data_IF_511034245934
#
_entry.id   IF_511034245934
#
_cell.length_a   1.000
_cell.length_b   1.000
_cell.length_c   1.000
_cell.angle_alpha   90.00
_cell.angle_beta   90.00
_cell.angle_gamma   90.00
#
_symmetry.space_group_name_H-M   'P 1'
#
loop_
_entity.id
_entity.type
_entity.pdbx_description
1 polymer ?
#
# COMPACT_ATOMS: atom_id res chain seq x y z
N UNK A 1 -6.43 -19.53 -13.31
CA UNK A 1 -6.50 -18.84 -11.57
C UNK A 1 -6.05 -19.07 -10.72
N UNK A 2 -5.64 -18.55 -10.15
CA UNK A 2 -4.33 -18.35 -8.69
C UNK A 2 -5.24 -18.70 -7.63
N UNK A 3 -5.67 -19.59 -7.00
CA UNK A 3 -6.28 -20.25 -5.75
C UNK A 3 -4.94 -20.91 -4.92
N UNK A 4 -4.92 -19.73 -3.89
CA UNK A 4 -4.13 -19.92 -3.02
C UNK A 4 -3.93 -19.29 -1.93
N UNK A 5 -4.32 -19.30 -0.96
CA UNK A 5 -4.39 -18.24 0.32
C UNK A 5 -3.42 -17.29 0.42
N UNK A 6 -2.25 -17.64 0.12
CA UNK A 6 -1.08 -16.46 0.48
C UNK A 6 -0.51 -16.33 -0.78
N UNK A 7 -0.78 -15.33 -0.91
CA UNK A 7 0.62 -14.35 -2.37
C UNK A 7 1.58 -13.90 -1.36
N UNK A 8 2.75 -15.03 -2.41
CA UNK A 8 4.16 -14.42 -1.71
C UNK A 8 4.48 -13.23 -1.84
N UNK A 9 5.39 -13.01 -0.88
CA UNK A 9 5.63 -11.37 -1.19
C UNK A 9 6.57 -11.68 -2.75
N UNK A 10 6.85 -12.32 -2.83
CA UNK A 10 7.70 -12.71 -4.34
C UNK A 10 6.59 -12.13 -5.67
N UNK A 11 5.62 -12.49 -5.34
CA UNK A 11 4.33 -12.69 -6.13
C UNK A 11 3.68 -11.19 -6.42
N UNK A 12 3.68 -10.45 -5.77
CA UNK A 12 3.43 -9.10 -5.00
C UNK A 12 4.10 -8.08 -5.86
N UNK A 13 5.43 -8.07 -5.52
CA UNK A 13 6.80 -7.68 -6.04
C UNK A 13 6.67 -7.64 -7.81
N UNK A 14 6.27 -8.81 -8.49
CA UNK A 14 5.73 -9.31 -9.67
C UNK A 14 4.29 -8.38 -10.23
N UNK A 15 3.65 -8.47 -9.94
CA UNK A 15 2.31 -7.76 -9.75
C UNK A 15 2.23 -6.36 -9.79
N UNK A 16 3.29 -5.87 -8.35
CA UNK A 16 3.62 -4.30 -8.44
C UNK A 16 4.41 -3.85 -10.12
N UNK A 17 5.67 -4.67 -10.41
CA UNK A 17 6.36 -4.77 -11.37
C UNK A 17 5.50 -4.59 -12.79
N UNK A 18 4.44 -5.44 -12.64
CA UNK A 18 3.57 -5.67 -14.55
C UNK A 18 2.66 -4.40 -14.32
N UNK A 19 1.91 -3.98 -13.30
CA UNK A 19 1.32 -2.70 -12.99
C UNK A 19 1.93 -1.28 -13.44
N UNK A 20 3.70 -1.03 -13.34
CA UNK A 20 4.23 0.01 -13.58
C UNK A 20 4.82 -0.30 -14.99
N UNK A 21 4.55 -1.00 -15.47
CA UNK A 21 5.64 -1.39 -17.28
C UNK A 21 5.71 -0.89 -17.76
N UNK A 22 5.67 -0.04 -18.97
CA UNK A 22 4.89 0.52 -20.28
C UNK A 22 5.18 -0.53 -21.16
N UNK A 23 6.05 -1.92 -21.32
CA UNK A 23 6.53 -2.48 -22.30
C UNK A 23 6.63 -3.77 -21.98
N UNK A 24 5.99 -4.95 -22.20
CA UNK A 24 6.73 -6.11 -21.69
C UNK A 24 7.34 -6.67 -22.85
N UNK A 25 8.48 -7.21 -22.34
CA UNK A 25 9.22 -8.11 -23.29
C UNK A 25 9.31 -9.27 -22.78
N UNK A 26 8.48 -9.71 -23.77
CA UNK A 26 8.54 -11.46 -24.05
C UNK A 26 8.72 -12.17 -25.12
N UNK A 27 9.44 -13.45 -24.99
CA UNK A 27 9.85 -14.27 -25.84
C UNK A 27 8.76 -15.16 -26.04
N UNK A 28 7.60 -15.16 -27.19
CA UNK A 28 6.95 -16.27 -27.35
C UNK A 28 7.93 -17.71 -27.42
N UNK A 29 7.35 -18.70 -26.84
CA UNK A 29 7.42 -20.14 -27.12
C UNK A 29 8.06 -20.49 -28.72
N UNK A 30 8.93 -20.65 -28.14
CA UNK A 30 9.80 -21.19 -29.78
C UNK A 30 10.56 -19.67 -31.12
N UNK A 31 10.28 -18.65 -30.35
CA UNK A 31 10.84 -17.55 -30.80
C UNK A 31 12.16 -17.12 -30.73
N UNK A 32 12.96 -16.70 -31.64
CA UNK A 32 14.60 -16.70 -31.98
C UNK A 32 14.64 -15.11 -30.74
N UNK A 33 14.10 -14.07 -31.25
CA UNK A 33 13.48 -12.78 -30.56
C UNK A 33 12.86 -12.58 -29.69
N UNK A 34 13.25 -11.51 -29.17
CA UNK A 34 12.06 -10.86 -27.89
C UNK A 34 11.29 -9.61 -28.24
N UNK A 35 9.85 -9.87 -28.45
CA UNK A 35 9.26 -9.05 -29.48
C UNK A 35 8.73 -7.78 -27.70
N UNK A 36 8.56 -6.40 -28.27
CA UNK A 36 8.52 -5.92 -27.41
C UNK A 36 6.84 -4.97 -27.58
N UNK A 37 6.54 -5.49 -26.82
CA UNK A 37 4.54 -4.79 -26.70
C UNK A 37 4.41 -3.84 -25.75
N UNK A 38 3.24 -3.12 -26.07
CA UNK A 38 2.64 -2.18 -25.39
C UNK A 38 2.06 -2.81 -24.28
N UNK A 39 2.52 -2.63 -22.38
CA UNK A 39 1.55 -3.32 -21.55
C UNK A 39 0.15 -2.17 -21.65
N UNK A 40 -1.24 -2.66 -22.32
CA UNK A 40 -2.21 -2.19 -22.09
C UNK A 40 -3.28 -3.07 -21.35
N UNK A 41 -2.82 -3.75 -20.55
CA UNK A 41 -3.94 -4.46 -19.56
C UNK A 41 -3.66 -3.98 -17.95
N UNK A 42 -4.71 -4.25 -18.05
CA UNK A 42 -5.56 -3.74 -16.22
C UNK A 42 -5.82 -5.11 -15.67
N UNK A 43 -5.30 -4.90 -14.30
CA UNK A 43 -5.15 -6.21 -13.27
C UNK A 43 -6.65 -6.01 -12.67
N UNK A 44 -7.35 -6.56 -12.25
CA UNK A 44 -8.38 -7.22 -11.32
C UNK A 44 -8.50 -8.32 -10.99
N UNK A 45 -8.70 -8.17 -8.97
CA UNK A 45 -8.99 -9.50 -8.38
C UNK A 45 -9.95 -9.57 -7.19
N UNK A 46 -10.38 -10.86 -6.99
CA UNK A 46 -11.09 -11.19 -6.06
C UNK A 46 -10.41 -11.40 -4.77
N UNK A 47 -10.99 -11.17 -3.46
CA UNK A 47 -10.48 -11.84 -2.09
C UNK A 47 -11.42 -11.83 -1.32
N UNK A 48 -11.54 -12.68 -0.67
CA UNK A 48 -12.49 -12.75 0.94
C UNK A 48 -12.04 -12.09 2.32
N UNK A 49 -10.61 -11.64 2.31
CA UNK A 49 -9.97 -11.00 3.28
C UNK A 49 -10.25 -9.59 3.13
N UNK A 50 -11.04 -9.08 4.03
CA UNK A 50 -11.10 -7.51 3.70
C UNK A 50 -9.86 -6.53 4.23
N UNK A 51 -8.55 -7.59 4.95
CA UNK A 51 -7.41 -6.95 5.25
C UNK A 51 -6.38 -7.59 4.42
N UNK A 52 -6.17 -7.22 3.23
CA UNK A 52 -5.12 -8.14 2.29
C UNK A 52 -4.61 -7.33 1.98
N UNK A 53 -4.15 -6.36 2.12
CA UNK A 53 -3.00 -5.00 1.98
C UNK A 53 -1.88 -4.74 3.16
N UNK A 54 -0.98 -5.57 2.45
CA UNK A 54 0.56 -6.24 3.14
C UNK A 54 1.35 -5.22 3.17
N UNK A 55 1.63 -4.14 2.56
CA UNK A 55 2.71 -3.46 1.58
C UNK A 55 2.24 -1.96 2.07
N UNK A 56 3.64 -1.58 3.01
CA UNK A 56 4.21 -0.79 3.52
C UNK A 56 4.06 0.80 2.61
N UNK A 57 4.60 0.11 1.06
CA UNK A 57 5.21 1.35 0.06
C UNK A 57 4.12 1.51 -0.84
N UNK A 58 3.69 0.53 -1.29
CA UNK A 58 3.05 0.17 -2.48
C UNK A 58 0.96 0.52 -2.93
N UNK A 59 0.84 0.63 -2.06
CA UNK A 59 -0.76 0.70 -1.70
C UNK A 59 -0.98 1.23 -2.72
N UNK A 60 -0.92 2.99 -3.02
CA UNK A 60 -1.65 3.59 -3.93
C UNK A 60 -2.02 2.68 -5.43
N UNK A 61 -1.52 1.76 -5.48
CA UNK A 61 -1.67 1.36 -6.81
C UNK A 61 -2.88 0.04 -6.97
N UNK A 62 -3.39 0.11 -5.33
CA UNK A 62 -4.47 -1.00 -5.35
C UNK A 62 -5.85 0.02 -5.20
N UNK A 63 -7.03 0.07 -5.99
CA UNK A 63 -8.33 0.34 -5.75
C UNK A 63 -9.11 -0.49 -5.29
N UNK A 64 -9.35 -1.20 -3.67
CA UNK A 64 -9.90 -1.97 -3.06
C UNK A 64 -11.18 -1.23 -3.43
N UNK A 65 -12.36 -2.37 -3.33
CA UNK A 65 -13.82 -1.74 -3.25
C UNK A 65 -14.37 -3.30 -2.03
N UNK A 66 -15.13 -2.79 -1.13
CA UNK A 66 -15.72 -3.83 -0.47
C UNK A 66 -17.42 -3.84 -1.46
N UNK A 67 -17.48 -4.92 -1.57
CA UNK A 67 -19.33 -5.51 -2.15
C UNK A 67 -20.06 -6.02 -1.08
N UNK A 68 -21.38 -5.19 -1.11
CA UNK A 68 -22.34 -5.25 -0.48
C UNK A 68 -23.24 -6.10 -0.73
N UNK A 69 -23.48 -6.03 -2.21
CA UNK A 69 -24.05 -6.84 -2.61
C UNK A 69 -23.62 -7.44 -4.36
N UNK A 70 -24.44 -8.60 -4.73
CA UNK A 70 -24.37 -8.44 -6.12
C UNK A 70 -25.42 -9.33 -6.60
N UNK A 71 -26.11 -8.04 -7.97
CA UNK A 71 -27.04 -8.41 -8.58
C UNK A 71 -26.75 -9.65 -9.55
N UNK A 72 -27.67 -10.75 -9.86
CA UNK A 72 -27.81 -11.99 -10.46
C UNK A 72 -27.71 -11.63 -12.17
N UNK A 73 -26.68 -11.71 -12.58
CA UNK A 73 -26.08 -11.06 -14.13
C UNK A 73 -26.48 -11.82 -14.84
N UNK A 74 -27.57 -12.78 -14.55
CA UNK A 74 -28.37 -13.91 -15.73
C UNK A 74 -29.83 -12.91 -15.88
N UNK A 75 -30.06 -12.10 -14.34
CA UNK A 75 -31.54 -11.87 -14.72
C UNK A 75 -30.96 -9.73 -14.66
N UNK A 76 -30.12 -9.49 -14.60
CA UNK A 76 -29.65 -8.38 -14.62
C UNK A 76 -28.13 -8.05 -15.26
N UNK A 77 -27.94 -8.18 -16.98
CA UNK A 77 -27.19 -8.34 -17.66
C UNK A 77 -26.70 -6.82 -17.46
N UNK A 78 -25.54 -7.00 -17.66
CA UNK A 78 -24.38 -5.61 -17.80
C UNK A 78 -24.51 -4.95 -19.02
N UNK A 79 -24.92 -3.91 -19.27
CA UNK A 79 -24.69 -3.40 -20.36
C UNK A 79 -23.30 -2.68 -20.96
N UNK A 80 -22.58 -4.11 -21.67
CA UNK A 80 -21.11 -3.33 -21.84
C UNK A 80 -21.10 -2.29 -22.84
N UNK A 81 -22.18 -2.84 -23.92
CA UNK A 81 -22.03 -1.63 -24.77
C UNK A 81 -22.00 -0.03 -24.50
N UNK A 82 -23.03 0.00 -22.96
CA UNK A 82 -22.89 1.41 -22.59
C UNK A 82 -22.21 1.35 -21.85
N UNK A 83 -20.89 0.77 -21.51
CA UNK A 83 -19.85 0.80 -19.99
C UNK A 83 -18.87 1.62 -21.15
N UNK A 84 -18.34 0.70 -22.33
CA UNK A 84 -17.41 0.65 -23.07
C UNK A 84 -17.47 2.12 -23.59
N UNK A 85 -18.79 2.60 -24.64
CA UNK A 85 -18.98 3.54 -24.66
C UNK A 85 -19.47 4.82 -23.96
N UNK A 86 -19.36 4.52 -22.67
CA UNK A 86 -19.20 6.04 -21.76
C UNK A 86 -17.55 6.09 -21.43
N UNK A 87 -17.15 4.61 -21.51
CA UNK A 87 -15.20 4.98 -20.85
C UNK A 87 -14.78 5.37 -22.31
N UNK A 88 -14.90 5.30 -23.63
CA UNK A 88 -14.51 5.80 -25.07
C UNK A 88 -14.74 7.73 -24.81
N UNK A 89 -16.25 7.79 -24.74
CA UNK A 89 -16.77 9.12 -24.29
C UNK A 89 -15.44 9.97 -23.08
N UNK A 90 -15.53 9.92 -22.48
CA UNK A 90 -14.70 10.17 -20.85
C UNK A 90 -13.20 10.50 -21.83
N UNK A 91 -12.54 9.49 -22.22
CA UNK A 91 -11.48 9.19 -23.28
C UNK A 91 -11.15 10.48 -23.94
N UNK A 92 -12.06 10.11 -25.11
CA UNK A 92 -12.29 11.22 -25.88
C UNK A 92 -12.11 12.64 -25.70
N UNK A 93 -12.89 13.07 -24.67
CA UNK A 93 -13.24 14.26 -23.75
C UNK A 93 -12.04 14.81 -22.63
N UNK A 94 -10.92 13.50 -23.09
CA UNK A 94 -9.39 14.54 -21.96
C UNK A 94 -9.67 13.52 -21.03
N UNK A 95 -10.50 12.88 -20.05
CA UNK A 95 -10.49 12.62 -18.89
C UNK A 95 -8.97 12.13 -18.52
N UNK A 96 -8.51 12.86 -17.47
CA UNK A 96 -7.25 12.21 -16.83
C UNK A 96 -7.39 10.82 -15.62
N UNK A 97 -6.50 9.76 -16.15
CA UNK A 97 -7.12 8.26 -15.70
C UNK A 97 -5.86 8.18 -15.19
N UNK A 98 -4.67 8.83 -14.72
CA UNK A 98 -3.81 8.65 -12.77
C UNK A 98 -4.38 9.80 -11.65
N UNK A 99 -3.73 9.69 -11.04
CA UNK A 99 -4.00 10.34 -9.63
C UNK A 99 -2.79 11.38 -9.73
N UNK A 100 -3.23 12.32 -8.96
CA UNK A 100 -2.12 13.28 -8.53
C UNK A 100 -1.97 13.20 -6.54
N UNK A 101 -0.99 14.08 -6.50
CA UNK A 101 -0.63 13.94 -5.19
C UNK A 101 -1.32 14.01 -4.26
N UNK A 102 -2.72 14.83 -4.42
CA UNK A 102 -4.05 15.06 -3.55
C UNK A 102 -4.91 13.72 -3.28
N UNK A 103 -4.55 13.44 -3.98
CA UNK A 103 -5.63 12.14 -4.81
C UNK A 103 -5.19 10.81 -4.25
N UNK A 104 -3.75 10.83 -4.41
CA UNK A 104 -2.96 9.86 -3.88
C UNK A 104 -3.34 9.71 -2.88
N UNK A 105 -2.90 10.56 -1.76
CA UNK A 105 -3.43 11.09 -0.50
C UNK A 105 -4.68 10.03 0.05
N UNK A 106 -6.01 10.69 -0.63
CA UNK A 106 -7.27 10.07 -0.33
C UNK A 106 -7.43 8.73 -1.03
N UNK A 107 -6.84 8.23 -1.76
CA UNK A 107 -6.53 6.92 -2.44
C UNK A 107 -5.96 6.03 -1.05
N UNK A 108 -4.17 6.58 -0.33
CA UNK A 108 -3.62 5.59 0.44
C UNK A 108 -4.73 5.70 1.79
N UNK A 109 -5.63 6.65 2.27
CA UNK A 109 -6.02 6.86 3.14
C UNK A 109 -7.51 6.16 3.13
N UNK A 110 -7.93 5.81 1.87
CA UNK A 110 -8.68 5.06 1.27
C UNK A 110 -8.02 3.21 2.19
N UNK A 111 -7.04 3.26 1.66
CA UNK A 111 -6.50 1.87 1.59
C UNK A 111 -5.95 1.56 3.35
N UNK A 112 -5.99 2.21 3.69
CA UNK A 112 -5.79 1.72 5.35
C UNK A 112 -6.81 1.16 5.69
N UNK A 113 -8.22 0.80 5.53
CA UNK A 113 -9.07 -0.21 5.90
C UNK A 113 -8.90 -1.27 5.59
N UNK A 114 -7.90 -1.48 4.52
CA UNK A 114 -7.60 -2.56 3.82
C UNK A 114 -6.12 -3.06 4.12
N UNK A 115 -5.47 -2.54 4.86
CA UNK A 115 -4.32 -2.60 5.78
C UNK A 115 -4.42 -3.83 6.27
N UNK A 116 -3.37 -4.99 6.21
CA UNK A 116 -2.83 -6.05 7.36
C UNK A 116 -2.53 -5.41 8.16
N UNK A 117 -2.95 -5.45 10.08
CA UNK A 117 -2.26 -4.88 10.92
C UNK A 117 -0.87 -5.03 11.15
N UNK A 118 -0.19 -4.38 11.40
CA UNK A 118 1.55 -4.74 11.79
C UNK A 118 1.75 -4.70 13.19
N UNK A 119 2.57 -5.47 13.30
CA UNK A 119 3.04 -5.66 14.92
C UNK A 119 3.94 -4.59 15.17
N UNK A 120 4.60 -4.12 14.26
CA UNK A 120 5.52 -2.95 14.30
C UNK A 120 4.69 -1.76 14.69
N UNK A 121 3.16 -1.50 14.58
CA UNK A 121 2.29 -0.31 13.73
C UNK A 121 1.66 -0.24 15.62
N UNK A 122 1.02 -1.51 15.40
CA UNK A 122 0.80 -1.74 17.12
C UNK A 122 1.73 -1.24 18.09
N UNK A 123 2.81 -1.68 17.84
CA UNK A 123 3.95 -1.59 19.43
C UNK A 123 4.31 -0.40 19.31
N UNK A 124 4.36 0.41 18.06
CA UNK A 124 4.52 2.09 17.76
C UNK A 124 3.36 2.76 18.50
N UNK A 125 2.26 2.32 18.54
CA UNK A 125 1.14 3.18 19.33
C UNK A 125 1.36 3.22 20.51
N UNK A 126 1.70 1.97 20.61
CA UNK A 126 1.62 1.52 22.57
C UNK A 126 2.51 2.26 22.95
N UNK A 127 3.61 2.83 23.02
CA UNK A 127 4.63 3.33 23.41
C UNK A 127 4.98 4.80 23.12
N UNK A 128 4.34 4.99 21.76
CA UNK A 128 4.41 6.47 21.32
C UNK A 128 3.67 6.73 20.42
N UNK A 129 3.41 8.51 20.50
CA UNK A 129 2.47 9.45 19.85
C UNK A 129 3.05 10.74 19.32
N UNK A 130 2.20 11.05 18.47
CA UNK A 130 3.05 12.16 17.90
C UNK A 130 2.61 13.23 18.37
N UNK A 131 3.92 13.91 18.86
CA UNK A 131 3.14 15.50 19.47
C UNK A 131 2.06 16.15 18.73
N UNK A 132 1.37 16.61 19.85
CA UNK A 132 0.40 18.18 19.28
C UNK A 132 0.77 18.71 18.59
N UNK A 133 0.10 20.16 18.35
CA UNK A 133 0.18 20.99 18.10
C UNK A 133 0.38 21.83 19.26
N UNK A 134 1.65 22.65 19.89
CA UNK A 134 2.38 23.44 20.52
C UNK A 134 3.10 22.47 21.90
N UNK A 135 2.68 20.77 21.88
CA UNK A 135 3.06 20.54 22.52
C UNK A 135 4.96 20.24 21.95
N UNK A 136 5.79 20.01 23.10
CA UNK A 136 7.04 20.32 22.74
C UNK A 136 7.31 18.22 22.96
N UNK A 137 7.53 17.98 21.63
CA UNK A 137 8.39 16.24 21.61
C UNK A 137 9.54 15.88 21.76
N UNK A 138 9.69 15.23 22.66
CA UNK A 138 10.95 14.26 22.96
C UNK A 138 11.48 13.71 21.65
N UNK A 139 13.06 14.06 21.83
CA UNK A 139 13.44 13.20 20.70
C UNK A 139 14.54 11.84 20.83
N UNK A 140 14.31 10.89 20.19
CA UNK A 140 14.38 9.67 20.38
C UNK A 140 15.22 9.45 18.97
N UNK A 141 16.01 8.32 19.60
CA UNK A 141 16.78 7.73 17.89
C UNK A 141 16.04 6.76 17.71
N UNK A 142 15.84 6.25 16.48
CA UNK A 142 15.76 5.30 16.16
C UNK A 142 16.25 3.81 16.02
N UNK A 143 17.33 3.88 16.84
CA UNK A 143 18.17 2.68 17.49
C UNK A 143 17.12 2.46 18.93
N UNK A 144 17.18 3.60 19.99
CA UNK A 144 16.83 3.55 21.08
C UNK A 144 14.96 3.56 20.87
N UNK A 145 14.25 3.85 20.14
CA UNK A 145 12.96 3.28 19.97
C UNK A 145 12.75 1.77 19.57
N UNK A 146 13.98 0.90 18.57
CA UNK A 146 14.23 -0.26 18.16
C UNK A 146 14.46 -1.14 19.26
N UNK A 147 15.04 -0.53 20.21
CA UNK A 147 16.12 -1.49 21.25
C UNK A 147 14.61 -0.94 22.63
N UNK A 148 14.33 -0.40 22.75
CA UNK A 148 12.64 -0.21 23.54
C UNK A 148 11.42 -1.42 22.82
N UNK A 149 11.33 -1.55 21.82
CA UNK A 149 10.45 -2.28 21.16
C UNK A 149 10.54 -3.43 21.27
N UNK A 150 12.13 -3.96 20.93
CA UNK A 150 12.59 -5.20 20.98
C UNK A 150 12.97 -5.76 22.04
N UNK A 151 12.64 -5.25 23.05
CA UNK A 151 12.73 -5.62 24.77
C UNK A 151 11.73 -5.92 24.51
N UNK A 152 10.17 -5.81 24.37
CA UNK A 152 9.05 -6.19 24.48
C UNK A 152 8.63 -7.35 23.70
N UNK A 153 9.24 -7.93 22.67
CA UNK A 153 9.13 -8.72 21.91
C UNK A 153 9.81 -9.80 21.89
N UNK A 154 9.63 -11.03 21.54
CA UNK A 154 10.61 -12.13 20.69
C UNK A 154 11.43 -12.22 20.04
N UNK A 155 10.54 -11.30 18.45
CA UNK A 155 11.48 -11.40 17.36
C UNK A 155 12.01 -9.94 17.25
N UNK A 156 13.44 -10.18 16.49
CA UNK A 156 13.53 -9.14 15.94
C UNK A 156 13.04 -7.94 14.63
N UNK A 157 12.83 -7.21 14.91
CA UNK A 157 11.67 -5.77 14.12
C UNK A 157 12.75 -5.45 13.13
N UNK A 158 12.37 -5.22 11.79
CA UNK A 158 13.30 -4.73 10.93
C UNK A 158 13.51 -3.22 11.44
N UNK A 159 14.90 -2.11 11.03
CA UNK A 159 14.94 -0.90 11.33
C UNK A 159 13.94 0.03 10.08
N UNK A 160 14.01 -0.84 8.97
CA UNK A 160 13.78 -0.32 8.07
C UNK A 160 12.00 -0.18 7.71
N UNK A 161 11.74 -1.57 8.27
CA UNK A 161 9.97 -1.30 8.68
C UNK A 161 9.67 -0.43 9.82
N UNK A 162 10.29 -0.46 11.12
CA UNK A 162 10.09 0.74 11.87
C UNK A 162 9.75 2.09 11.32
N UNK A 163 11.17 2.45 10.48
CA UNK A 163 11.11 3.87 10.29
C UNK A 163 10.25 4.31 9.14
N UNK A 164 9.34 3.32 8.26
CA UNK A 164 8.10 3.47 7.25
C UNK A 164 6.91 3.47 8.39
N UNK A 165 6.96 2.33 9.50
CA UNK A 165 5.88 2.89 9.95
C UNK A 165 5.60 4.34 10.53
N UNK A 166 6.53 4.65 11.24
CA UNK A 166 6.93 5.84 12.07
C UNK A 166 6.35 6.93 11.15
N UNK A 167 7.10 6.79 9.51
CA UNK A 167 6.92 8.30 8.83
C UNK A 167 4.78 8.25 8.06
N UNK A 168 4.53 6.43 8.17
CA UNK A 168 3.23 6.40 8.13
C UNK A 168 2.18 7.10 9.17
N UNK A 169 2.64 7.28 10.20
CA UNK A 169 2.05 7.16 11.39
C UNK A 169 2.25 8.67 11.74
N UNK A 170 2.52 9.50 10.94
CA UNK A 170 2.97 11.30 10.54
C UNK A 170 4.40 11.46 11.90
N UNK A 171 5.00 10.81 12.17
CA UNK A 171 5.99 10.86 13.04
C UNK A 171 6.89 12.10 12.43
N UNK A 172 7.47 13.10 12.55
CA UNK A 172 8.37 13.68 11.96
C UNK A 172 9.71 13.49 12.22
N UNK A 173 10.92 13.01 11.10
CA UNK A 173 11.83 12.43 11.35
C UNK A 173 12.51 13.93 11.32
N UNK A 174 13.81 13.82 12.34
CA UNK A 174 14.69 14.78 12.76
C UNK A 174 16.02 14.52 12.89
N UNK A 175 16.90 15.04 12.94
CA UNK A 175 18.53 14.74 13.29
C UNK A 175 18.83 15.86 14.88
N UNK A 176 19.65 14.79 15.73
CA UNK A 176 20.02 15.70 16.82
C UNK A 176 21.15 14.91 17.11
N UNK A 177 22.10 15.71 17.35
CA UNK A 177 23.87 15.06 17.78
C UNK A 177 24.20 13.96 16.63
N UNK A 178 24.15 14.31 15.62
CA UNK A 178 24.43 13.18 14.48
C UNK A 178 24.10 12.00 14.19
N UNK A 179 22.71 11.50 15.33
CA UNK A 179 21.72 10.95 14.88
C UNK A 179 20.22 11.07 14.09
N UNK A 180 19.90 10.03 13.59
CA UNK A 180 18.65 10.04 13.10
C UNK A 180 17.42 9.62 14.38
N UNK A 181 16.46 10.48 14.24
CA UNK A 181 14.98 9.86 14.92
C UNK A 181 14.00 10.74 14.11
N UNK A 182 13.54 10.64 15.66
CA UNK A 182 12.04 11.40 15.37
C UNK A 182 11.64 11.97 17.02
N UNK A 183 10.29 13.07 17.15
CA UNK A 183 9.86 13.42 17.73
C UNK A 183 8.97 13.14 17.95
N UNK A 184 8.59 12.84 19.60
CA UNK A 184 7.85 11.49 19.74
C UNK A 184 7.08 11.80 21.28
N UNK A 185 6.16 11.73 21.65
CA UNK A 185 5.89 11.20 23.65
C UNK A 185 5.36 10.27 23.91
N UNK A 186 6.55 9.93 24.54
CA UNK A 186 6.11 8.63 25.28
C UNK A 186 5.36 8.02 25.98
N UNK A 187 4.57 7.21 25.57
CA UNK A 187 3.40 6.51 26.50
C UNK A 187 3.92 5.80 27.53
N UNK A 188 3.26 5.71 29.01
CA UNK A 188 3.83 4.86 30.16
C UNK A 188 3.36 3.27 29.67
N UNK A 189 4.25 2.58 30.06
CA UNK A 189 3.74 1.00 30.21
C UNK A 189 2.63 0.67 30.97
N UNK A 190 1.81 0.41 30.36
CA UNK A 190 0.65 -0.47 31.16
C UNK A 190 0.83 -2.15 31.32
#
# INVERSE_FOLDING_TARGET
GLVGSEMCIRDRNQIKAMTTQKVVNERMAYAHYKEHRAHIASLCGTTNNVQFLTDLTGNRRWLPFEISSIDNPYTHPVNYEGVYSQAYALWKGGMRYWFEDEEIKLVNLHNRNFEVPSMERELIQAYYRCPLPGEEGTFVSTTDILSRINSAVKHYLSPVKIGLVMKQAGFELTRSNGKRGYRVVELPRN
#
